data_IF_533016748788
#
_entry.id   IF_533016748788
#
_cell.length_a   1.000
_cell.length_b   1.000
_cell.length_c   1.000
_cell.angle_alpha   90.00
_cell.angle_beta   90.00
_cell.angle_gamma   90.00
#
_symmetry.space_group_name_H-M   'P 1'
#
loop_
_entity.id
_entity.type
_entity.pdbx_description
1 polymer ?
2 polymer ?
3 branched ?
4 non-polymer ?
5 water ?
#
# COMPACT_ATOMS: atom_id res chain seq x y z
N UNK A 4 -29.55 -4.78 -4.62
CA UNK A 4 -30.45 -5.60 -3.81
C UNK A 4 -30.19 -5.42 -2.30
N UNK A 5 -29.00 -5.82 -1.82
CA UNK A 5 -28.64 -5.67 -0.41
C UNK A 5 -28.23 -4.21 -0.13
N UNK A 6 -27.57 -3.56 -1.09
CA UNK A 6 -27.15 -2.17 -0.98
C UNK A 6 -28.31 -1.28 -1.47
N UNK A 7 -28.70 -0.28 -0.68
CA UNK A 7 -29.80 0.64 -1.00
C UNK A 7 -29.57 1.46 -2.28
N UNK A 8 -30.52 1.36 -3.20
CA UNK A 8 -30.51 2.09 -4.46
C UNK A 8 -31.05 3.52 -4.24
N UNK A 9 -30.47 4.50 -4.93
CA UNK A 9 -30.91 5.89 -4.84
C UNK A 9 -30.20 6.76 -3.83
N UNK A 10 -29.06 6.28 -3.34
CA UNK A 10 -28.22 6.99 -2.38
C UNK A 10 -26.79 6.43 -2.49
N UNK A 11 -25.83 7.08 -1.84
CA UNK A 11 -24.45 6.57 -1.87
C UNK A 11 -23.96 6.39 -0.45
N UNK A 12 -23.37 5.20 -0.15
CA UNK A 12 -22.73 4.93 1.13
C UNK A 12 -21.22 4.83 0.83
N UNK A 13 -20.39 5.61 1.52
CA UNK A 13 -18.95 5.64 1.29
C UNK A 13 -18.22 5.23 2.54
N UNK A 14 -17.21 4.36 2.39
CA UNK A 14 -16.36 3.96 3.50
C UNK A 14 -14.96 4.54 3.29
N UNK A 15 -14.40 5.18 4.33
CA UNK A 15 -13.07 5.75 4.31
C UNK A 15 -12.45 5.60 5.70
N UNK A 16 -11.11 5.45 5.78
CA UNK A 16 -10.45 5.26 7.06
C UNK A 16 -10.64 6.45 8.04
N UNK A 17 -10.72 6.13 9.32
CA UNK A 17 -10.93 7.08 10.40
C UNK A 17 -9.86 8.13 10.58
N UNK A 18 -8.68 7.92 9.99
CA UNK A 18 -7.59 8.89 10.04
C UNK A 18 -7.68 9.98 8.93
N UNK A 19 -8.54 9.76 7.91
CA UNK A 19 -8.73 10.64 6.77
C UNK A 19 -9.89 11.66 7.04
N UNK A 20 -10.04 12.63 6.16
CA UNK A 20 -11.05 13.68 6.34
C UNK A 20 -12.45 13.28 5.95
N UNK A 21 -13.06 12.35 6.71
CA UNK A 21 -14.40 11.88 6.42
C UNK A 21 -15.51 12.99 6.57
N UNK A 22 -15.27 14.01 7.41
CA UNK A 22 -16.20 15.14 7.56
C UNK A 22 -16.09 16.07 6.35
N UNK A 23 -14.88 16.26 5.83
CA UNK A 23 -14.69 17.06 4.64
C UNK A 23 -15.32 16.38 3.43
N UNK A 24 -15.22 15.05 3.38
CA UNK A 24 -15.82 14.22 2.32
C UNK A 24 -17.36 14.27 2.41
N UNK A 25 -17.91 14.29 3.63
CA UNK A 25 -19.34 14.41 3.86
C UNK A 25 -19.85 15.76 3.34
N UNK A 26 -19.02 16.84 3.42
CA UNK A 26 -19.36 18.15 2.87
C UNK A 26 -19.44 18.11 1.36
N UNK A 27 -18.58 17.33 0.70
CA UNK A 27 -18.68 17.12 -0.75
C UNK A 27 -20.01 16.34 -1.03
N UNK A 28 -20.38 15.42 -0.15
CA UNK A 28 -21.63 14.65 -0.26
C UNK A 28 -22.86 15.54 -0.10
N UNK A 29 -22.75 16.58 0.73
CA UNK A 29 -23.85 17.54 0.91
C UNK A 29 -23.99 18.39 -0.36
N UNK A 30 -22.88 18.70 -1.04
CA UNK A 30 -22.90 19.42 -2.28
C UNK A 30 -23.56 18.55 -3.35
N UNK A 31 -23.21 17.26 -3.43
CA UNK A 31 -23.83 16.33 -4.37
C UNK A 31 -25.35 16.25 -4.12
N UNK A 32 -25.77 16.18 -2.85
CA UNK A 32 -27.17 16.12 -2.45
C UNK A 32 -27.91 17.41 -2.79
N UNK A 33 -27.29 18.55 -2.58
CA UNK A 33 -27.88 19.85 -2.91
C UNK A 33 -28.14 19.96 -4.41
N UNK A 34 -27.22 19.45 -5.25
CA UNK A 34 -27.40 19.56 -6.71
C UNK A 34 -28.29 18.48 -7.31
N UNK A 35 -28.19 17.24 -6.80
CA UNK A 35 -28.85 16.08 -7.40
C UNK A 35 -30.05 15.50 -6.66
N UNK A 36 -30.12 15.74 -5.35
CA UNK A 36 -31.14 15.17 -4.49
C UNK A 36 -30.71 13.85 -3.83
N UNK A 37 -29.56 13.29 -4.25
CA UNK A 37 -29.07 12.03 -3.71
C UNK A 37 -28.34 12.23 -2.40
N UNK A 38 -28.77 11.53 -1.34
CA UNK A 38 -28.08 11.60 -0.06
C UNK A 38 -26.78 10.81 -0.10
N UNK A 39 -25.75 11.32 0.53
CA UNK A 39 -24.46 10.64 0.61
C UNK A 39 -24.13 10.40 2.08
N UNK A 40 -23.91 9.16 2.46
CA UNK A 40 -23.57 8.82 3.85
C UNK A 40 -22.09 8.42 3.91
N UNK A 41 -21.30 9.06 4.76
CA UNK A 41 -19.88 8.70 4.89
C UNK A 41 -19.68 7.97 6.21
N UNK A 42 -19.06 6.80 6.17
CA UNK A 42 -18.79 6.00 7.35
C UNK A 42 -17.31 5.61 7.41
N UNK A 43 -16.80 5.47 8.62
CA UNK A 43 -15.41 5.07 8.82
C UNK A 43 -15.32 3.87 9.75
N UNK A 44 -15.77 2.67 9.30
CA UNK A 44 -15.72 1.51 10.19
C UNK A 44 -14.29 1.06 10.52
N UNK A 45 -14.15 0.36 11.66
CA UNK A 45 -12.85 -0.14 12.08
C UNK A 45 -12.44 -1.25 11.14
N UNK A 46 -11.15 -1.34 10.83
CA UNK A 46 -10.59 -2.39 9.96
C UNK A 46 -11.38 -2.56 8.66
N UNK A 47 -11.73 -1.43 7.99
CA UNK A 47 -12.55 -1.50 6.78
C UNK A 47 -11.83 -2.19 5.63
N UNK A 48 -10.49 -2.17 5.59
CA UNK A 48 -9.77 -2.90 4.55
C UNK A 48 -9.99 -4.44 4.67
N UNK A 49 -10.44 -4.92 5.82
CA UNK A 49 -10.76 -6.32 6.03
C UNK A 49 -12.28 -6.54 6.02
N UNK A 50 -13.03 -5.59 6.59
CA UNK A 50 -14.50 -5.66 6.62
C UNK A 50 -15.08 -5.56 5.19
N UNK A 51 -14.49 -4.72 4.31
CA UNK A 51 -14.95 -4.59 2.93
C UNK A 51 -14.98 -5.92 2.20
N UNK A 52 -13.89 -6.71 2.04
CA UNK A 52 -14.02 -7.97 1.30
C UNK A 52 -14.95 -8.97 1.99
N UNK A 53 -15.14 -8.88 3.31
CA UNK A 53 -16.05 -9.78 4.02
C UNK A 53 -17.52 -9.49 3.64
N UNK A 54 -17.94 -8.21 3.66
CA UNK A 54 -19.30 -7.86 3.34
C UNK A 54 -19.56 -7.81 1.83
N UNK A 55 -18.57 -7.40 1.01
CA UNK A 55 -18.78 -7.29 -0.44
C UNK A 55 -18.87 -8.65 -1.13
N UNK A 56 -18.28 -9.70 -0.54
CA UNK A 56 -18.38 -11.06 -1.08
C UNK A 56 -19.84 -11.57 -1.02
N UNK A 57 -20.63 -11.10 -0.04
CA UNK A 57 -22.04 -11.46 0.08
C UNK A 57 -22.99 -10.49 -0.65
N UNK A 58 -22.45 -9.57 -1.45
CA UNK A 58 -23.25 -8.57 -2.15
C UNK A 58 -23.63 -7.36 -1.31
N UNK A 59 -23.00 -7.19 -0.15
CA UNK A 59 -23.28 -6.08 0.75
C UNK A 59 -22.13 -5.01 0.72
N UNK A 60 -22.18 -4.07 1.65
CA UNK A 60 -21.15 -3.07 1.81
C UNK A 60 -21.49 -1.68 1.32
N UNK A 61 -20.47 -0.84 1.22
CA UNK A 61 -20.70 0.51 0.72
C UNK A 61 -20.74 0.56 -0.81
N UNK A 62 -21.27 1.65 -1.38
CA UNK A 62 -21.17 1.84 -2.83
C UNK A 62 -19.73 2.13 -3.22
N UNK A 63 -19.04 2.94 -2.39
CA UNK A 63 -17.68 3.38 -2.64
C UNK A 63 -16.75 3.05 -1.47
N UNK A 64 -15.56 2.48 -1.78
CA UNK A 64 -14.56 2.14 -0.79
C UNK A 64 -13.27 2.95 -1.02
N UNK A 65 -12.77 3.62 0.02
CA UNK A 65 -11.53 4.37 -0.07
C UNK A 65 -10.47 3.64 0.71
N UNK A 66 -9.32 3.48 0.08
CA UNK A 66 -8.15 2.86 0.71
C UNK A 66 -6.99 3.10 -0.22
N UNK A 67 -5.74 2.91 0.25
CA UNK A 67 -4.58 2.95 -0.63
C UNK A 67 -4.74 1.80 -1.66
N UNK A 68 -4.24 2.02 -2.87
CA UNK A 68 -4.35 1.11 -4.00
C UNK A 68 -3.86 -0.32 -3.79
N UNK A 69 -2.93 -0.57 -2.83
CA UNK A 69 -2.37 -1.90 -2.65
C UNK A 69 -3.41 -3.00 -2.46
N UNK A 70 -4.52 -2.71 -1.75
CA UNK A 70 -5.54 -3.71 -1.50
C UNK A 70 -6.52 -3.96 -2.65
N UNK A 71 -6.57 -3.06 -3.62
CA UNK A 71 -7.57 -3.13 -4.67
C UNK A 71 -7.37 -4.26 -5.66
N UNK A 72 -6.13 -4.69 -5.90
CA UNK A 72 -5.89 -5.82 -6.78
C UNK A 72 -6.53 -7.10 -6.24
N UNK A 73 -6.45 -7.28 -4.93
CA UNK A 73 -7.07 -8.41 -4.24
C UNK A 73 -8.58 -8.35 -4.28
N UNK A 74 -9.16 -7.12 -4.17
CA UNK A 74 -10.60 -6.94 -4.27
C UNK A 74 -11.06 -7.25 -5.72
N UNK A 75 -10.33 -6.75 -6.71
CA UNK A 75 -10.66 -6.94 -8.12
C UNK A 75 -10.59 -8.41 -8.53
N UNK A 76 -9.55 -9.14 -8.05
CA UNK A 76 -9.40 -10.56 -8.32
C UNK A 76 -10.58 -11.34 -7.77
N UNK A 77 -11.13 -10.94 -6.60
CA UNK A 77 -12.31 -11.59 -6.03
C UNK A 77 -13.64 -11.14 -6.66
N UNK A 78 -13.60 -10.27 -7.67
CA UNK A 78 -14.79 -9.78 -8.34
C UNK A 78 -15.57 -8.77 -7.52
N UNK A 79 -14.92 -8.08 -6.56
CA UNK A 79 -15.61 -7.14 -5.69
C UNK A 79 -15.69 -5.71 -6.18
N UNK A 80 -14.95 -5.37 -7.22
CA UNK A 80 -14.95 -4.01 -7.73
C UNK A 80 -15.44 -3.91 -9.15
N UNK A 81 -16.17 -2.83 -9.42
CA UNK A 81 -16.67 -2.52 -10.75
C UNK A 81 -15.54 -1.87 -11.53
N UNK A 82 -15.41 -2.18 -12.82
CA UNK A 82 -14.41 -1.52 -13.67
C UNK A 82 -14.87 -0.07 -13.86
N UNK A 83 -13.94 0.88 -13.74
CA UNK A 83 -14.32 2.27 -13.93
C UNK A 83 -14.09 2.66 -15.38
N UNK A 84 -14.95 3.54 -15.91
CA UNK A 84 -14.87 3.91 -17.31
C UNK A 84 -14.74 5.43 -17.54
N UNK A 85 -13.70 6.11 -17.01
CA UNK A 85 -13.54 7.54 -17.32
C UNK A 85 -13.13 7.73 -18.77
N UNK A 86 -13.57 8.82 -19.41
CA UNK A 86 -13.15 9.11 -20.79
C UNK A 86 -11.72 9.73 -20.81
N UNK A 87 -11.14 9.92 -22.01
CA UNK A 87 -9.80 10.48 -22.16
C UNK A 87 -9.70 11.85 -21.51
N UNK A 88 -10.71 12.70 -21.72
CA UNK A 88 -10.76 14.05 -21.15
C UNK A 88 -10.60 14.02 -19.61
N UNK A 89 -11.30 13.10 -18.92
CA UNK A 89 -11.17 13.00 -17.47
C UNK A 89 -9.81 12.45 -17.07
N UNK A 90 -9.36 11.34 -17.72
CA UNK A 90 -8.06 10.74 -17.41
C UNK A 90 -6.91 11.71 -17.51
N UNK A 91 -6.94 12.61 -18.52
CA UNK A 91 -5.93 13.65 -18.72
C UNK A 91 -5.88 14.68 -17.60
N UNK A 92 -6.87 14.68 -16.68
CA UNK A 92 -6.91 15.60 -15.55
C UNK A 92 -6.06 15.12 -14.37
N UNK A 93 -5.73 13.83 -14.32
CA UNK A 93 -4.92 13.28 -13.24
C UNK A 93 -3.56 12.81 -13.77
N UNK A 94 -2.52 12.79 -12.92
CA UNK A 94 -1.19 12.35 -13.34
C UNK A 94 -1.21 10.91 -13.82
N UNK A 95 -0.58 10.64 -14.99
CA UNK A 95 -0.59 9.27 -15.52
C UNK A 95 -0.12 8.20 -14.55
N UNK A 96 0.88 8.49 -13.70
CA UNK A 96 1.37 7.48 -12.75
C UNK A 96 0.31 7.07 -11.71
N UNK A 97 -0.63 8.00 -11.39
CA UNK A 97 -1.69 7.66 -10.43
C UNK A 97 -2.64 6.62 -11.03
N UNK A 98 -2.90 6.70 -12.36
CA UNK A 98 -3.75 5.72 -13.07
C UNK A 98 -3.07 4.35 -13.09
N UNK A 99 -1.74 4.31 -13.22
CA UNK A 99 -0.99 3.06 -13.23
C UNK A 99 -1.18 2.30 -11.91
N UNK A 100 -1.24 3.01 -10.77
CA UNK A 100 -1.44 2.37 -9.47
C UNK A 100 -2.79 1.69 -9.34
N UNK A 101 -3.81 2.19 -10.04
CA UNK A 101 -5.18 1.64 -9.99
C UNK A 101 -5.53 0.78 -11.22
N UNK A 102 -4.53 0.31 -11.96
CA UNK A 102 -4.77 -0.56 -13.10
C UNK A 102 -4.44 -1.98 -12.67
N UNK A 103 -5.36 -2.91 -12.90
CA UNK A 103 -5.16 -4.30 -12.56
C UNK A 103 -5.66 -5.13 -13.73
N UNK A 104 -4.78 -5.99 -14.28
CA UNK A 104 -5.05 -6.86 -15.43
C UNK A 104 -5.62 -6.10 -16.63
N UNK A 105 -5.01 -4.97 -16.96
CA UNK A 105 -5.42 -4.13 -18.07
C UNK A 105 -6.55 -3.15 -17.80
N UNK A 106 -7.31 -3.35 -16.71
CA UNK A 106 -8.46 -2.49 -16.39
C UNK A 106 -8.28 -1.53 -15.21
N UNK A 107 -8.86 -0.33 -15.34
CA UNK A 107 -8.86 0.62 -14.24
C UNK A 107 -9.92 0.16 -13.24
N UNK A 108 -9.54 -0.01 -11.97
CA UNK A 108 -10.47 -0.51 -10.96
C UNK A 108 -10.75 0.44 -9.81
N UNK A 109 -10.31 1.70 -9.91
CA UNK A 109 -10.53 2.72 -8.88
C UNK A 109 -10.13 4.09 -9.40
N UNK A 110 -10.61 5.15 -8.75
CA UNK A 110 -10.21 6.52 -9.08
C UNK A 110 -9.09 6.92 -8.11
N UNK A 111 -7.90 7.29 -8.62
CA UNK A 111 -6.84 7.74 -7.70
C UNK A 111 -7.17 9.12 -7.15
N UNK A 112 -6.94 9.29 -5.85
CA UNK A 112 -7.22 10.54 -5.17
C UNK A 112 -5.95 11.29 -4.76
N UNK A 113 -5.02 10.62 -4.05
CA UNK A 113 -3.83 11.29 -3.52
C UNK A 113 -2.67 10.34 -3.30
N UNK A 114 -1.46 10.86 -3.37
CA UNK A 114 -0.23 10.11 -3.21
C UNK A 114 0.29 10.35 -1.83
N UNK A 115 0.38 9.29 -1.04
CA UNK A 115 0.77 9.32 0.35
C UNK A 115 2.16 8.73 0.59
N UNK A 116 2.95 9.44 1.37
CA UNK A 116 4.23 8.95 1.85
C UNK A 116 4.44 9.49 3.26
N UNK A 117 5.05 8.68 4.12
CA UNK A 117 5.41 9.08 5.47
C UNK A 117 6.58 10.05 5.36
N UNK A 118 6.68 10.94 6.34
CA UNK A 118 7.79 11.88 6.48
C UNK A 118 8.22 11.91 7.94
N UNK A 119 9.39 12.51 8.21
CA UNK A 119 9.83 12.71 9.57
C UNK A 119 9.17 14.03 9.98
N UNK A 120 8.43 14.02 11.08
CA UNK A 120 7.80 15.22 11.59
C UNK A 120 8.50 15.55 12.91
N UNK A 121 8.97 16.78 13.07
CA UNK A 121 9.72 17.16 14.24
C UNK A 121 9.27 18.47 14.87
N UNK A 122 9.50 18.60 16.16
CA UNK A 122 9.12 19.78 16.93
C UNK A 122 10.30 20.77 16.90
N UNK A 123 10.16 21.87 16.15
CA UNK A 123 11.22 22.88 16.03
C UNK A 123 11.66 23.53 17.35
N UNK A 124 10.79 23.52 18.37
CA UNK A 124 11.13 24.08 19.67
C UNK A 124 12.05 23.17 20.48
N UNK A 125 11.87 21.86 20.34
CA UNK A 125 12.72 20.90 21.02
C UNK A 125 13.96 20.55 20.18
N UNK A 126 13.87 20.68 18.85
CA UNK A 126 14.88 20.23 17.91
C UNK A 126 14.93 21.12 16.66
N UNK A 127 15.56 22.32 16.74
CA UNK A 127 15.62 23.20 15.56
C UNK A 127 16.15 22.57 14.28
N UNK A 128 17.13 21.66 14.40
CA UNK A 128 17.70 20.97 13.24
C UNK A 128 17.51 19.47 13.46
N UNK A 129 16.61 18.85 12.70
CA UNK A 129 16.38 17.41 12.90
C UNK A 129 17.56 16.55 12.42
N UNK A 130 17.76 15.38 13.03
CA UNK A 130 18.83 14.49 12.59
C UNK A 130 18.69 14.02 11.12
N UNK A 131 19.80 14.01 10.37
CA UNK A 131 19.80 13.51 9.01
C UNK A 131 19.91 11.97 8.97
N UNK A 132 20.42 11.35 10.04
CA UNK A 132 20.64 9.90 10.12
C UNK A 132 19.92 9.24 11.28
N UNK A 133 19.63 7.94 11.13
CA UNK A 133 19.05 7.13 12.22
C UNK A 133 20.14 6.86 13.30
N UNK A 134 21.40 6.68 12.86
CA UNK A 134 22.54 6.41 13.72
C UNK A 134 22.71 7.44 14.83
N UNK A 135 22.40 8.71 14.57
CA UNK A 135 22.56 9.76 15.57
C UNK A 135 21.38 9.86 16.55
N UNK A 136 20.28 9.10 16.32
CA UNK A 136 19.11 9.15 17.21
C UNK A 136 19.38 8.59 18.63
N UNK A 137 20.12 7.49 18.86
CA UNK A 137 20.36 7.04 20.24
C UNK A 137 21.01 8.10 21.16
N UNK A 138 22.05 8.84 20.68
CA UNK A 138 22.68 9.88 21.51
C UNK A 138 21.76 11.08 21.66
N UNK A 139 20.97 11.40 20.62
CA UNK A 139 20.01 12.51 20.67
C UNK A 139 18.97 12.23 21.75
N UNK A 140 18.49 10.97 21.81
CA UNK A 140 17.54 10.52 22.81
C UNK A 140 18.13 10.69 24.19
N UNK A 141 19.41 10.29 24.39
CA UNK A 141 20.07 10.49 25.69
C UNK A 141 20.05 11.96 26.12
N UNK A 142 20.45 12.89 25.23
CA UNK A 142 20.41 14.33 25.50
C UNK A 142 19.00 14.84 25.87
N UNK A 143 17.95 14.39 25.14
CA UNK A 143 16.59 14.84 25.40
C UNK A 143 16.03 14.19 26.68
N UNK A 144 16.45 12.96 27.01
CA UNK A 144 15.99 12.27 28.22
C UNK A 144 16.46 13.01 29.49
N UNK A 145 17.63 13.65 29.43
CA UNK A 145 18.14 14.46 30.54
C UNK A 145 17.22 15.68 30.77
N UNK A 146 16.51 16.16 29.72
CA UNK A 146 15.58 17.29 29.81
C UNK A 146 14.11 16.87 29.99
N UNK A 147 13.85 15.61 30.27
CA UNK A 147 12.48 15.12 30.46
C UNK A 147 11.72 14.77 29.19
N UNK A 148 12.38 14.74 28.02
CA UNK A 148 11.72 14.44 26.75
C UNK A 148 12.33 13.16 26.07
N UNK A 149 11.73 12.67 24.97
CA UNK A 149 12.33 11.59 24.21
C UNK A 149 12.61 12.09 22.78
N UNK A 150 13.46 11.38 22.03
CA UNK A 150 13.77 11.80 20.66
C UNK A 150 12.67 11.46 19.67
N UNK A 151 12.15 10.23 19.70
CA UNK A 151 11.26 9.76 18.67
C UNK A 151 10.27 8.75 19.14
N UNK A 152 9.02 8.92 18.71
CA UNK A 152 7.97 7.96 18.98
C UNK A 152 7.13 7.84 17.72
N UNK A 153 6.92 6.62 17.26
CA UNK A 153 6.10 6.37 16.08
C UNK A 153 5.48 5.00 16.18
N UNK A 154 4.40 4.79 15.45
CA UNK A 154 3.68 3.53 15.46
C UNK A 154 4.56 2.34 15.09
N UNK A 155 4.80 1.45 16.06
CA UNK A 155 5.60 0.24 15.78
C UNK A 155 4.72 -1.00 15.50
N UNK A 156 3.39 -0.88 15.59
CA UNK A 156 2.50 -2.02 15.41
C UNK A 156 2.18 -2.36 13.97
N UNK A 157 2.31 -1.40 13.06
CA UNK A 157 1.95 -1.62 11.65
C UNK A 157 3.18 -1.58 10.79
N UNK A 158 3.37 -2.57 9.92
CA UNK A 158 4.60 -2.60 9.10
C UNK A 158 4.79 -1.40 8.20
N UNK A 159 3.71 -0.68 7.86
CA UNK A 159 3.81 0.51 7.03
C UNK A 159 4.80 1.56 7.60
N UNK A 160 4.81 1.73 8.93
CA UNK A 160 5.63 2.71 9.65
C UNK A 160 7.08 2.26 9.90
N UNK A 161 7.33 0.96 10.04
CA UNK A 161 8.67 0.43 10.32
C UNK A 161 9.45 0.01 9.06
N UNK A 162 8.72 -0.31 7.98
CA UNK A 162 9.29 -0.70 6.70
C UNK A 162 10.29 0.33 6.14
N UNK A 163 10.03 1.66 6.19
CA UNK A 163 11.01 2.60 5.62
C UNK A 163 12.46 2.37 6.10
N UNK A 164 12.65 2.13 7.41
CA UNK A 164 13.97 1.86 8.01
C UNK A 164 14.50 0.51 7.57
N UNK A 165 13.65 -0.54 7.57
CA UNK A 165 14.03 -1.89 7.17
C UNK A 165 14.56 -1.90 5.72
N UNK A 166 13.86 -1.19 4.84
CA UNK A 166 14.22 -1.09 3.42
C UNK A 166 15.29 -0.02 3.09
N UNK A 167 15.72 0.82 4.06
CA UNK A 167 16.76 1.85 3.77
C UNK A 167 18.02 1.21 3.16
N UNK A 168 18.59 0.18 3.80
CA UNK A 168 19.72 -0.56 3.23
C UNK A 168 19.25 -1.87 2.56
N UNK A 169 18.00 -2.26 2.73
CA UNK A 169 17.47 -3.48 2.15
C UNK A 169 17.12 -3.35 0.69
N UNK A 170 16.66 -2.16 0.33
CA UNK A 170 16.17 -1.86 -1.01
C UNK A 170 14.74 -2.28 -1.16
N UNK A 171 14.24 -2.16 -2.39
CA UNK A 171 12.88 -2.50 -2.76
C UNK A 171 12.57 -3.99 -2.56
N UNK A 172 11.39 -4.30 -2.05
CA UNK A 172 10.97 -5.68 -1.85
C UNK A 172 10.45 -6.30 -3.16
N UNK A 173 9.93 -5.50 -4.09
CA UNK A 173 9.34 -6.02 -5.32
C UNK A 173 10.04 -5.54 -6.61
N UNK A 174 9.78 -6.20 -7.73
CA UNK A 174 10.29 -5.84 -9.04
C UNK A 174 9.26 -6.22 -10.15
N UNK A 175 9.32 -5.52 -11.29
CA UNK A 175 8.41 -5.82 -12.40
C UNK A 175 9.04 -6.79 -13.40
N UNK A 176 8.35 -7.92 -13.66
CA UNK A 176 8.87 -8.93 -14.59
C UNK A 176 7.75 -9.68 -15.27
N UNK A 177 7.84 -9.85 -16.61
CA UNK A 177 6.88 -10.57 -17.43
C UNK A 177 5.44 -10.06 -17.28
N UNK A 178 5.29 -8.74 -17.22
CA UNK A 178 3.99 -8.09 -17.07
C UNK A 178 3.33 -8.27 -15.72
N UNK A 179 4.13 -8.47 -14.65
CA UNK A 179 3.57 -8.65 -13.31
C UNK A 179 4.55 -8.27 -12.20
N UNK A 180 4.01 -7.81 -11.08
CA UNK A 180 4.84 -7.50 -9.92
C UNK A 180 5.21 -8.81 -9.27
N UNK A 181 6.48 -8.97 -8.98
CA UNK A 181 6.97 -10.15 -8.31
C UNK A 181 7.73 -9.68 -7.08
N UNK A 182 7.57 -10.40 -5.97
CA UNK A 182 8.35 -10.10 -4.78
C UNK A 182 9.76 -10.66 -5.06
N UNK A 183 10.81 -9.89 -4.75
CA UNK A 183 12.18 -10.35 -4.99
C UNK A 183 12.50 -11.57 -4.10
N UNK A 184 13.41 -12.45 -4.58
CA UNK A 184 13.86 -13.63 -3.84
C UNK A 184 14.46 -13.28 -2.48
N UNK A 185 15.08 -12.09 -2.36
CA UNK A 185 15.63 -11.62 -1.08
C UNK A 185 15.12 -10.19 -0.78
N UNK A 186 13.87 -9.90 -1.14
CA UNK A 186 13.28 -8.57 -0.94
C UNK A 186 13.02 -8.21 0.51
N UNK A 187 12.87 -9.23 1.37
CA UNK A 187 12.58 -9.10 2.80
C UNK A 187 13.69 -9.70 3.69
N UNK A 188 14.43 -10.70 3.16
CA UNK A 188 15.42 -11.53 3.83
C UNK A 188 16.88 -11.07 3.73
N UNK A 189 17.18 -10.02 2.96
CA UNK A 189 18.55 -9.61 2.72
C UNK A 189 19.25 -9.01 3.95
N UNK A 190 20.60 -8.92 3.90
CA UNK A 190 21.40 -8.38 5.00
C UNK A 190 21.09 -6.94 5.38
N UNK A 191 20.67 -6.13 4.40
CA UNK A 191 20.34 -4.73 4.61
C UNK A 191 19.06 -4.57 5.40
N UNK A 192 18.06 -5.42 5.12
CA UNK A 192 16.79 -5.45 5.85
C UNK A 192 17.04 -5.94 7.27
N UNK A 193 17.93 -6.94 7.43
CA UNK A 193 18.30 -7.45 8.73
C UNK A 193 18.99 -6.35 9.54
N UNK A 194 19.85 -5.56 8.90
CA UNK A 194 20.54 -4.46 9.58
C UNK A 194 19.53 -3.40 10.05
N UNK A 195 18.54 -3.11 9.21
CA UNK A 195 17.49 -2.13 9.52
C UNK A 195 16.61 -2.57 10.67
N UNK A 196 16.15 -3.85 10.63
CA UNK A 196 15.33 -4.36 11.72
C UNK A 196 16.12 -4.48 13.02
N UNK A 197 17.42 -4.84 12.93
CA UNK A 197 18.29 -4.89 14.10
C UNK A 197 18.42 -3.51 14.71
N UNK A 198 18.61 -2.46 13.88
CA UNK A 198 18.70 -1.10 14.42
C UNK A 198 17.44 -0.71 15.22
N UNK A 199 16.25 -1.08 14.70
CA UNK A 199 14.96 -0.80 15.32
C UNK A 199 14.85 -1.55 16.66
N UNK A 200 15.23 -2.85 16.66
CA UNK A 200 15.18 -3.64 17.87
C UNK A 200 16.20 -3.12 18.90
N UNK A 201 17.38 -2.65 18.44
CA UNK A 201 18.38 -2.09 19.34
C UNK A 201 17.89 -0.79 19.98
N UNK A 202 17.09 0.01 19.23
CA UNK A 202 16.50 1.24 19.77
C UNK A 202 15.61 0.89 20.98
N UNK A 203 14.84 -0.19 20.89
CA UNK A 203 13.95 -0.68 21.94
C UNK A 203 14.76 -1.27 23.12
N UNK A 204 15.77 -2.11 22.83
CA UNK A 204 16.61 -2.71 23.87
C UNK A 204 17.34 -1.63 24.66
N UNK A 205 17.78 -0.56 24.00
CA UNK A 205 18.48 0.54 24.67
C UNK A 205 17.53 1.59 25.29
N UNK A 206 16.22 1.27 25.37
CA UNK A 206 15.17 2.12 25.94
C UNK A 206 14.98 3.45 25.25
N UNK A 207 15.35 3.55 23.97
CA UNK A 207 15.10 4.75 23.15
C UNK A 207 13.70 4.72 22.53
N UNK A 208 13.07 3.56 22.47
CA UNK A 208 11.67 3.35 22.03
C UNK A 208 11.04 2.21 22.84
N UNK A 209 9.71 2.09 22.84
CA UNK A 209 9.01 1.03 23.56
C UNK A 209 8.31 0.16 22.53
N UNK A 210 8.45 -1.18 22.62
CA UNK A 210 7.83 -2.12 21.70
C UNK A 210 6.31 -1.99 21.58
N UNK A 211 5.62 -1.49 22.62
CA UNK A 211 4.15 -1.37 22.56
C UNK A 211 3.67 -0.03 21.99
N UNK A 212 4.58 0.90 21.62
CA UNK A 212 4.14 2.18 21.05
C UNK A 212 3.30 1.95 19.78
N UNK A 213 2.06 2.49 19.79
CA UNK A 213 1.13 2.39 18.68
C UNK A 213 0.79 3.79 18.12
N UNK A 214 -0.21 3.87 17.23
CA UNK A 214 -0.55 5.11 16.59
C UNK A 214 -1.01 6.17 17.59
N UNK A 215 -1.96 5.85 18.47
CA UNK A 215 -2.48 6.82 19.43
C UNK A 215 -1.41 7.30 20.40
N UNK A 216 -0.60 6.38 20.96
CA UNK A 216 0.47 6.71 21.89
C UNK A 216 1.47 7.71 21.27
N UNK A 217 1.95 7.42 20.06
CA UNK A 217 2.88 8.28 19.38
C UNK A 217 2.26 9.63 19.04
N UNK A 218 0.99 9.62 18.55
CA UNK A 218 0.34 10.87 18.17
C UNK A 218 0.15 11.77 19.40
N UNK A 219 -0.29 11.20 20.52
CA UNK A 219 -0.49 11.99 21.74
C UNK A 219 0.84 12.56 22.26
N UNK A 220 1.91 11.74 22.28
CA UNK A 220 3.21 12.20 22.73
C UNK A 220 3.77 13.32 21.90
N UNK A 221 3.64 13.24 20.56
CA UNK A 221 4.17 14.31 19.72
C UNK A 221 3.33 15.59 19.87
N UNK A 222 2.00 15.43 19.85
CA UNK A 222 1.12 16.58 19.91
C UNK A 222 1.14 17.26 21.29
N UNK A 223 1.57 16.56 22.35
CA UNK A 223 1.71 17.16 23.69
C UNK A 223 3.13 17.69 23.97
N UNK A 224 4.00 17.72 22.97
CA UNK A 224 5.38 18.19 23.11
C UNK A 224 6.28 17.30 23.93
N UNK A 225 5.90 16.02 24.11
CA UNK A 225 6.71 15.09 24.92
C UNK A 225 7.86 14.43 24.13
N UNK A 226 7.71 14.29 22.81
CA UNK A 226 8.73 13.68 21.98
C UNK A 226 9.06 14.64 20.87
N UNK A 227 10.36 14.75 20.54
CA UNK A 227 10.77 15.71 19.52
C UNK A 227 10.45 15.29 18.12
N UNK A 228 10.17 14.00 17.89
CA UNK A 228 9.93 13.52 16.53
C UNK A 228 8.88 12.44 16.46
N UNK A 229 8.24 12.33 15.32
CA UNK A 229 7.33 11.25 15.01
C UNK A 229 7.45 10.93 13.50
N UNK A 230 6.85 9.81 13.08
CA UNK A 230 6.80 9.43 11.68
C UNK A 230 5.32 9.24 11.37
N UNK A 231 4.80 10.01 10.42
CA UNK A 231 3.39 9.95 10.07
C UNK A 231 3.14 10.56 8.68
N UNK A 232 1.94 10.34 8.16
CA UNK A 232 1.53 10.84 6.87
C UNK A 232 0.82 12.18 6.95
N UNK A 233 0.40 12.68 5.78
CA UNK A 233 -0.19 14.02 5.72
C UNK A 233 -1.48 14.23 6.50
N UNK A 234 -2.27 13.19 6.67
CA UNK A 234 -3.54 13.22 7.40
C UNK A 234 -3.35 13.71 8.86
N UNK A 235 -2.19 13.39 9.45
CA UNK A 235 -1.86 13.75 10.83
C UNK A 235 -1.61 15.25 11.05
N UNK A 236 -1.36 16.03 9.98
CA UNK A 236 -0.98 17.42 10.12
C UNK A 236 -2.01 18.29 10.81
N UNK A 237 -3.33 18.03 10.58
CA UNK A 237 -4.41 18.79 11.21
C UNK A 237 -4.41 18.69 12.73
N UNK A 238 -4.20 17.50 13.27
CA UNK A 238 -4.16 17.34 14.72
C UNK A 238 -2.96 18.05 15.33
N UNK A 239 -1.84 18.14 14.58
CA UNK A 239 -0.67 18.87 15.08
C UNK A 239 -0.95 20.39 15.02
N UNK A 240 -1.65 20.88 13.95
CA UNK A 240 -2.04 22.29 13.81
C UNK A 240 -2.87 22.72 15.04
N UNK A 241 -3.85 21.89 15.43
CA UNK A 241 -4.73 22.11 16.58
C UNK A 241 -3.93 22.17 17.88
N UNK A 242 -2.94 21.29 18.02
CA UNK A 242 -2.10 21.25 19.22
C UNK A 242 -1.17 22.47 19.38
N UNK A 243 -0.98 23.23 18.31
CA UNK A 243 -0.14 24.42 18.30
C UNK A 243 1.36 24.11 18.42
N UNK A 244 1.79 22.87 18.10
CA UNK A 244 3.21 22.54 18.08
C UNK A 244 3.84 23.20 16.84
N UNK A 245 5.03 23.82 16.97
CA UNK A 245 5.70 24.43 15.83
C UNK A 245 6.47 23.28 15.16
N UNK A 246 5.92 22.70 14.11
CA UNK A 246 6.53 21.53 13.50
C UNK A 246 7.09 21.72 12.12
N UNK A 247 7.99 20.83 11.77
CA UNK A 247 8.54 20.72 10.45
C UNK A 247 8.26 19.32 9.92
N UNK A 248 8.18 19.19 8.61
CA UNK A 248 7.93 17.92 7.94
C UNK A 248 9.10 17.82 6.97
N UNK A 249 9.91 16.76 7.07
CA UNK A 249 11.12 16.65 6.27
C UNK A 249 11.43 15.19 5.87
N UNK A 250 12.52 14.99 5.11
CA UNK A 250 13.04 13.71 4.68
C UNK A 250 13.28 12.82 5.88
N UNK A 251 12.92 11.56 5.74
CA UNK A 251 13.15 10.57 6.79
C UNK A 251 14.67 10.39 6.99
N UNK A 252 15.12 9.98 8.18
CA UNK A 252 16.57 9.82 8.38
C UNK A 252 17.18 8.74 7.47
N UNK A 253 18.47 8.85 7.18
CA UNK A 253 19.16 7.82 6.38
C UNK A 253 19.69 6.74 7.31
N UNK A 254 19.92 5.54 6.78
CA UNK A 254 20.47 4.43 7.56
C UNK A 254 21.55 3.82 6.69
N UNK A 255 22.77 3.73 7.23
CA UNK A 255 23.96 3.31 6.49
C UNK A 255 24.18 4.20 5.25
N UNK A 256 23.86 5.49 5.37
CA UNK A 256 23.97 6.43 4.25
C UNK A 256 22.84 6.35 3.24
N UNK A 257 21.97 5.35 3.36
CA UNK A 257 20.88 5.10 2.42
C UNK A 257 19.58 5.76 2.84
N UNK A 258 18.86 6.36 1.89
CA UNK A 258 17.56 6.95 2.22
C UNK A 258 16.58 5.90 2.72
N UNK A 259 15.72 6.27 3.71
CA UNK A 259 14.63 5.38 4.16
C UNK A 259 13.63 5.27 2.99
N UNK A 260 12.99 4.10 2.82
CA UNK A 260 12.15 3.87 1.67
C UNK A 260 10.73 3.49 2.03
N UNK A 261 9.88 4.49 2.25
CA UNK A 261 8.49 4.20 2.58
C UNK A 261 7.74 3.58 1.42
N UNK A 262 6.73 2.76 1.73
CA UNK A 262 5.84 2.24 0.71
C UNK A 262 4.88 3.39 0.38
N UNK A 263 4.76 3.72 -0.90
CA UNK A 263 3.92 4.82 -1.38
C UNK A 263 2.53 4.33 -1.77
N UNK A 264 1.53 4.79 -1.05
CA UNK A 264 0.15 4.40 -1.30
C UNK A 264 -0.60 5.48 -2.04
N UNK A 265 -1.44 5.08 -3.00
CA UNK A 265 -2.24 6.04 -3.71
C UNK A 265 -3.62 5.83 -3.14
N UNK A 266 -4.10 6.78 -2.30
CA UNK A 266 -5.45 6.74 -1.74
C UNK A 266 -6.42 6.71 -2.93
N UNK A 267 -7.22 5.67 -3.05
CA UNK A 267 -8.06 5.46 -4.22
C UNK A 267 -9.48 5.11 -3.85
N UNK A 268 -10.42 5.35 -4.77
CA UNK A 268 -11.83 5.12 -4.52
C UNK A 268 -12.41 4.11 -5.49
N UNK A 269 -12.78 2.96 -4.98
CA UNK A 269 -13.34 1.89 -5.80
C UNK A 269 -14.84 1.83 -5.68
N UNK A 270 -15.48 1.31 -6.70
CA UNK A 270 -16.92 1.15 -6.72
C UNK A 270 -17.27 -0.33 -6.52
N UNK A 271 -18.04 -0.67 -5.50
CA UNK A 271 -18.47 -2.04 -5.20
C UNK A 271 -19.20 -2.65 -6.42
N UNK A 272 -18.82 -3.87 -6.79
CA UNK A 272 -19.44 -4.54 -7.94
C UNK A 272 -20.93 -4.86 -7.70
N UNK A 273 -21.36 -4.93 -6.44
CA UNK A 273 -22.75 -5.19 -6.05
C UNK A 273 -23.60 -3.93 -5.93
N UNK A 274 -23.03 -2.73 -6.18
CA UNK A 274 -23.75 -1.48 -6.06
C UNK A 274 -24.76 -1.25 -7.17
N UNK A 275 -25.99 -0.91 -6.80
CA UNK A 275 -26.97 -0.54 -7.84
C UNK A 275 -26.88 0.95 -8.19
N UNK A 276 -25.80 1.66 -7.77
CA UNK A 276 -25.64 3.10 -7.98
C UNK A 276 -24.29 3.41 -8.65
N UNK A 277 -23.84 2.56 -9.59
CA UNK A 277 -22.55 2.75 -10.23
C UNK A 277 -22.40 4.03 -11.01
N UNK A 278 -23.48 4.50 -11.64
CA UNK A 278 -23.42 5.75 -12.42
C UNK A 278 -23.37 6.97 -11.47
N UNK A 279 -24.14 6.93 -10.37
CA UNK A 279 -24.13 7.99 -9.38
C UNK A 279 -22.74 8.03 -8.69
N UNK A 280 -22.12 6.85 -8.44
CA UNK A 280 -20.79 6.79 -7.85
C UNK A 280 -19.78 7.46 -8.77
N UNK A 281 -19.87 7.18 -10.07
CA UNK A 281 -19.01 7.79 -11.08
C UNK A 281 -19.16 9.29 -11.15
N UNK A 282 -20.42 9.80 -11.11
CA UNK A 282 -20.64 11.24 -11.16
C UNK A 282 -20.10 11.92 -9.91
N UNK A 283 -20.32 11.31 -8.75
CA UNK A 283 -19.82 11.88 -7.49
C UNK A 283 -18.28 11.98 -7.52
N UNK A 284 -17.60 10.87 -7.88
CA UNK A 284 -16.13 10.85 -7.90
C UNK A 284 -15.50 11.74 -8.97
N UNK A 285 -16.03 11.70 -10.19
CA UNK A 285 -15.47 12.54 -11.27
C UNK A 285 -15.84 13.98 -11.22
N UNK A 286 -17.12 14.30 -10.97
CA UNK A 286 -17.59 15.68 -11.08
C UNK A 286 -17.70 16.43 -9.79
N UNK A 287 -17.63 15.76 -8.64
CA UNK A 287 -17.72 16.43 -7.35
C UNK A 287 -16.42 16.32 -6.55
N UNK A 288 -15.99 15.09 -6.24
CA UNK A 288 -14.78 14.90 -5.45
C UNK A 288 -13.52 15.30 -6.19
N UNK A 289 -13.29 14.78 -7.41
CA UNK A 289 -12.07 15.08 -8.13
C UNK A 289 -12.12 16.38 -8.89
N UNK A 290 -12.28 17.47 -8.12
CA UNK A 290 -12.30 18.86 -8.56
C UNK A 290 -11.53 19.64 -7.48
N UNK A 291 -11.10 20.88 -7.78
CA UNK A 291 -10.39 21.71 -6.79
C UNK A 291 -11.22 21.92 -5.54
N UNK A 292 -12.52 22.16 -5.72
CA UNK A 292 -13.40 22.41 -4.59
C UNK A 292 -13.69 21.17 -3.76
N UNK A 293 -13.80 20.02 -4.41
CA UNK A 293 -14.05 18.77 -3.72
C UNK A 293 -12.83 18.33 -2.92
N UNK A 294 -11.69 18.34 -3.58
CA UNK A 294 -10.44 17.99 -2.89
C UNK A 294 -10.09 18.98 -1.80
N UNK A 295 -10.43 20.26 -1.96
CA UNK A 295 -10.15 21.25 -0.91
C UNK A 295 -10.98 20.98 0.32
N UNK A 296 -12.26 20.58 0.14
CA UNK A 296 -13.11 20.29 1.29
C UNK A 296 -12.56 19.12 2.11
N UNK A 297 -12.01 18.09 1.42
CA UNK A 297 -11.44 16.94 2.12
C UNK A 297 -10.12 17.39 2.75
N UNK A 298 -9.27 18.07 1.97
CA UNK A 298 -7.95 18.56 2.38
C UNK A 298 -7.97 19.46 3.61
N UNK A 299 -8.96 20.38 3.70
CA UNK A 299 -9.12 21.31 4.83
C UNK A 299 -9.40 20.57 6.12
N UNK A 300 -10.06 19.41 6.04
CA UNK A 300 -10.36 18.62 7.22
C UNK A 300 -9.06 17.86 7.63
N UNK A 301 -8.51 17.01 6.72
CA UNK A 301 -7.28 16.23 6.93
C UNK A 301 -6.54 16.24 5.61
N UNK A 302 -5.29 16.76 5.58
CA UNK A 302 -4.55 16.83 4.32
C UNK A 302 -4.35 15.49 3.66
N UNK A 303 -4.57 15.50 2.34
CA UNK A 303 -4.51 14.35 1.49
C UNK A 303 -3.09 13.96 1.08
N UNK A 304 -2.19 14.92 1.05
CA UNK A 304 -0.85 14.73 0.54
C UNK A 304 -0.75 15.33 -0.84
N UNK A 305 -0.01 14.68 -1.74
CA UNK A 305 0.15 15.14 -3.11
C UNK A 305 -1.02 14.60 -3.94
N UNK A 306 -2.04 15.42 -4.21
CA UNK A 306 -3.26 14.95 -4.90
C UNK A 306 -3.02 14.52 -6.35
N UNK A 307 -3.88 13.61 -6.85
CA UNK A 307 -3.80 13.08 -8.20
C UNK A 307 -4.27 14.08 -9.24
N UNK A 308 -5.17 15.01 -8.86
CA UNK A 308 -5.70 16.04 -9.76
C UNK A 308 -4.65 17.11 -10.00
N UNK A 309 -4.21 17.26 -11.27
CA UNK A 309 -3.17 18.24 -11.62
C UNK A 309 -3.49 19.67 -11.18
N UNK A 310 -4.69 20.18 -11.47
CA UNK A 310 -5.06 21.56 -11.15
C UNK A 310 -4.95 21.93 -9.68
N UNK A 311 -5.42 21.05 -8.78
CA UNK A 311 -5.35 21.32 -7.35
C UNK A 311 -3.94 21.07 -6.77
N UNK A 312 -3.19 20.11 -7.32
CA UNK A 312 -1.82 19.84 -6.86
C UNK A 312 -0.92 21.07 -7.10
N UNK A 313 -1.16 21.81 -8.20
CA UNK A 313 -0.39 23.04 -8.47
C UNK A 313 -0.69 24.12 -7.41
N UNK A 314 -1.92 24.15 -6.88
CA UNK A 314 -2.28 25.08 -5.81
C UNK A 314 -1.74 24.65 -4.42
N UNK A 315 -1.37 23.36 -4.26
CA UNK A 315 -0.80 22.82 -3.01
C UNK A 315 0.75 22.71 -3.06
N UNK A 316 1.34 22.84 -4.27
CA UNK A 316 2.77 22.70 -4.55
C UNK A 316 3.70 23.54 -3.68
N UNK A 317 3.28 24.75 -3.32
CA UNK A 317 4.07 25.65 -2.50
C UNK A 317 4.13 25.30 -1.01
N UNK A 318 3.35 24.31 -0.57
CA UNK A 318 3.34 23.93 0.84
C UNK A 318 4.62 23.13 1.08
N UNK A 319 5.50 23.58 2.00
CA UNK A 319 6.75 22.84 2.25
C UNK A 319 6.55 21.42 2.77
N UNK A 320 5.42 21.17 3.46
CA UNK A 320 5.09 19.85 3.97
C UNK A 320 4.81 18.86 2.83
N UNK A 321 4.24 19.35 1.71
CA UNK A 321 3.95 18.56 0.51
C UNK A 321 5.25 18.28 -0.24
N UNK A 322 6.18 19.25 -0.28
CA UNK A 322 7.48 19.04 -0.91
C UNK A 322 8.23 17.91 -0.19
N UNK A 323 8.13 17.85 1.15
CA UNK A 323 8.75 16.79 1.94
C UNK A 323 8.07 15.44 1.67
N UNK A 324 6.72 15.43 1.54
CA UNK A 324 5.93 14.23 1.23
C UNK A 324 6.39 13.66 -0.12
N UNK A 325 6.57 14.54 -1.12
CA UNK A 325 6.99 14.10 -2.44
C UNK A 325 8.42 13.60 -2.46
N UNK A 326 9.30 14.22 -1.69
CA UNK A 326 10.70 13.80 -1.62
C UNK A 326 10.80 12.39 -1.02
N UNK A 327 10.07 12.14 0.07
CA UNK A 327 10.03 10.81 0.67
C UNK A 327 9.37 9.80 -0.27
N UNK A 328 8.33 10.23 -1.01
CA UNK A 328 7.68 9.33 -1.96
C UNK A 328 8.65 8.92 -3.07
N UNK A 329 9.49 9.85 -3.54
CA UNK A 329 10.45 9.54 -4.60
C UNK A 329 11.54 8.57 -4.14
N UNK A 330 11.92 8.65 -2.85
CA UNK A 330 12.89 7.75 -2.24
C UNK A 330 12.29 6.39 -1.86
N UNK A 331 10.96 6.31 -1.77
CA UNK A 331 10.30 5.06 -1.43
C UNK A 331 9.96 4.19 -2.60
N UNK A 332 9.05 3.25 -2.38
CA UNK A 332 8.64 2.28 -3.36
C UNK A 332 7.13 2.33 -3.53
N UNK A 333 6.63 2.42 -4.77
CA UNK A 333 5.20 2.35 -5.02
C UNK A 333 4.72 0.95 -4.65
N UNK A 334 3.65 0.84 -3.83
CA UNK A 334 3.18 -0.49 -3.46
C UNK A 334 2.65 -1.22 -4.71
N UNK A 335 2.95 -2.50 -4.90
CA UNK A 335 2.22 -3.29 -5.90
C UNK A 335 0.75 -3.45 -5.42
N UNK A 336 -0.14 -3.85 -6.34
CA UNK A 336 -1.54 -4.07 -5.97
C UNK A 336 -1.97 -5.55 -6.10
N UNK A 337 -1.01 -6.46 -6.31
CA UNK A 337 -1.27 -7.88 -6.48
C UNK A 337 -1.94 -8.46 -5.26
N UNK A 338 -2.82 -9.46 -5.46
CA UNK A 338 -3.57 -9.99 -4.31
C UNK A 338 -2.74 -10.49 -3.13
N UNK A 339 -1.46 -10.88 -3.36
CA UNK A 339 -0.66 -11.37 -2.26
C UNK A 339 -0.14 -10.26 -1.33
N UNK A 340 -0.41 -8.97 -1.64
CA UNK A 340 -0.03 -7.85 -0.77
C UNK A 340 -0.52 -8.03 0.65
N UNK A 341 -1.71 -8.62 0.81
CA UNK A 341 -2.30 -8.95 2.08
C UNK A 341 -1.35 -9.88 2.90
N UNK A 342 -0.83 -10.94 2.25
CA UNK A 342 0.09 -11.86 2.90
C UNK A 342 1.43 -11.22 3.17
N UNK A 343 1.89 -10.31 2.28
CA UNK A 343 3.15 -9.60 2.47
C UNK A 343 3.08 -8.78 3.77
N UNK A 344 1.98 -8.03 3.96
CA UNK A 344 1.83 -7.19 5.14
C UNK A 344 1.69 -7.99 6.41
N UNK A 345 0.95 -9.13 6.39
CA UNK A 345 0.80 -9.99 7.57
C UNK A 345 2.17 -10.50 7.99
N UNK A 346 2.98 -10.98 7.03
CA UNK A 346 4.31 -11.53 7.27
C UNK A 346 5.28 -10.50 7.83
N UNK A 347 5.33 -9.27 7.27
CA UNK A 347 6.23 -8.23 7.79
C UNK A 347 5.76 -7.77 9.16
N UNK A 348 4.43 -7.66 9.38
CA UNK A 348 3.89 -7.27 10.69
C UNK A 348 4.36 -8.26 11.75
N UNK A 349 4.27 -9.56 11.45
CA UNK A 349 4.68 -10.62 12.35
C UNK A 349 6.19 -10.60 12.59
N UNK A 350 7.00 -10.38 11.55
CA UNK A 350 8.46 -10.31 11.75
C UNK A 350 8.85 -9.17 12.70
N UNK A 351 8.29 -7.96 12.52
CA UNK A 351 8.62 -6.83 13.36
C UNK A 351 8.16 -7.04 14.82
N UNK A 352 6.94 -7.58 15.01
CA UNK A 352 6.45 -7.89 16.34
C UNK A 352 7.33 -8.94 17.02
N UNK A 353 7.65 -10.04 16.32
CA UNK A 353 8.49 -11.10 16.89
C UNK A 353 9.92 -10.69 17.16
N UNK A 354 10.51 -9.79 16.34
CA UNK A 354 11.89 -9.36 16.59
C UNK A 354 11.91 -8.40 17.78
N UNK A 355 10.95 -7.46 17.83
CA UNK A 355 10.85 -6.47 18.89
C UNK A 355 10.55 -7.09 20.23
N UNK A 356 9.87 -8.24 20.26
CA UNK A 356 9.52 -8.91 21.52
C UNK A 356 10.51 -10.00 21.94
N UNK A 357 11.44 -10.38 21.07
CA UNK A 357 12.40 -11.42 21.39
C UNK A 357 11.89 -12.83 21.11
N UNK A 358 10.65 -12.96 20.59
CA UNK A 358 10.05 -14.21 20.17
C UNK A 358 10.96 -14.89 19.15
N UNK A 359 11.51 -14.10 18.20
CA UNK A 359 12.48 -14.60 17.24
C UNK A 359 13.65 -13.62 17.16
N UNK A 360 14.79 -14.08 16.66
CA UNK A 360 15.89 -13.19 16.35
C UNK A 360 15.47 -12.38 15.09
N UNK A 361 16.23 -11.33 14.74
CA UNK A 361 15.93 -10.55 13.54
C UNK A 361 16.04 -11.44 12.30
N UNK A 362 17.15 -12.20 12.21
CA UNK A 362 17.45 -13.07 11.09
C UNK A 362 16.33 -14.08 10.84
N UNK A 363 15.84 -14.77 11.89
CA UNK A 363 14.76 -15.77 11.83
C UNK A 363 13.44 -15.10 11.44
N UNK A 364 13.17 -13.92 12.02
CA UNK A 364 11.92 -13.22 11.76
C UNK A 364 11.80 -12.86 10.28
N UNK A 365 12.85 -12.27 9.69
CA UNK A 365 12.83 -11.87 8.28
C UNK A 365 12.91 -13.03 7.31
N UNK A 366 13.63 -14.11 7.69
CA UNK A 366 13.71 -15.31 6.87
C UNK A 366 12.31 -15.93 6.78
N UNK A 367 11.59 -16.01 7.91
CA UNK A 367 10.24 -16.55 7.91
C UNK A 367 9.23 -15.66 7.16
N UNK A 368 9.40 -14.32 7.23
CA UNK A 368 8.52 -13.39 6.52
C UNK A 368 8.74 -13.54 5.02
N UNK A 369 10.02 -13.66 4.59
CA UNK A 369 10.35 -13.85 3.18
C UNK A 369 9.73 -15.14 2.66
N UNK A 370 9.81 -16.22 3.45
CA UNK A 370 9.22 -17.49 3.05
C UNK A 370 7.68 -17.37 2.92
N UNK A 371 6.99 -16.84 3.95
CA UNK A 371 5.55 -16.70 3.92
C UNK A 371 5.06 -15.81 2.79
N UNK A 372 5.68 -14.63 2.59
CA UNK A 372 5.25 -13.74 1.52
C UNK A 372 5.56 -14.33 0.14
N UNK A 373 6.81 -14.79 -0.11
CA UNK A 373 7.15 -15.35 -1.42
C UNK A 373 6.38 -16.61 -1.76
N UNK A 374 6.06 -17.47 -0.79
CA UNK A 374 5.26 -18.69 -1.09
C UNK A 374 3.85 -18.32 -1.53
N UNK A 375 3.21 -17.33 -0.87
CA UNK A 375 1.86 -16.89 -1.25
C UNK A 375 1.85 -16.23 -2.62
N UNK A 376 2.78 -15.32 -2.87
CA UNK A 376 2.85 -14.63 -4.15
C UNK A 376 3.14 -15.59 -5.30
N UNK A 377 4.04 -16.56 -5.07
CA UNK A 377 4.41 -17.53 -6.10
C UNK A 377 3.24 -18.47 -6.35
N UNK A 378 2.52 -18.91 -5.29
CA UNK A 378 1.33 -19.76 -5.43
C UNK A 378 0.27 -19.07 -6.30
N UNK A 379 0.02 -17.76 -6.08
CA UNK A 379 -0.94 -17.00 -6.88
C UNK A 379 -0.52 -16.95 -8.36
N UNK A 380 0.78 -16.74 -8.64
CA UNK A 380 1.22 -16.70 -10.03
C UNK A 380 1.12 -18.09 -10.70
N UNK A 381 1.26 -19.16 -9.93
CA UNK A 381 1.15 -20.55 -10.43
C UNK A 381 -0.31 -20.88 -10.73
N UNK A 382 -1.24 -20.47 -9.84
CA UNK A 382 -2.69 -20.64 -10.05
C UNK A 382 -3.12 -19.93 -11.34
N UNK A 383 -2.65 -18.70 -11.56
CA UNK A 383 -2.93 -17.94 -12.76
C UNK A 383 -2.33 -18.60 -14.01
N UNK A 384 -1.09 -19.09 -13.92
CA UNK A 384 -0.46 -19.76 -15.06
C UNK A 384 -1.21 -21.05 -15.41
N UNK A 385 -1.68 -21.81 -14.40
CA UNK A 385 -2.44 -23.02 -14.60
C UNK A 385 -3.74 -22.71 -15.37
N UNK A 386 -4.42 -21.63 -14.98
CA UNK A 386 -5.65 -21.18 -15.61
C UNK A 386 -5.36 -20.83 -17.07
N UNK A 387 -4.29 -20.07 -17.31
CA UNK A 387 -3.83 -19.63 -18.62
C UNK A 387 -3.49 -20.82 -19.55
N UNK A 388 -2.70 -21.79 -19.05
CA UNK A 388 -2.32 -23.00 -19.80
C UNK A 388 -3.55 -23.85 -20.16
N UNK A 389 -4.50 -23.97 -19.24
CA UNK A 389 -5.69 -24.80 -19.45
C UNK A 389 -6.69 -24.27 -20.49
N UNK A 390 -6.56 -22.99 -20.90
CA UNK A 390 -7.44 -22.46 -21.94
C UNK A 390 -6.77 -22.53 -23.33
N UNK A 391 -5.44 -22.74 -23.42
CA UNK A 391 -4.76 -22.80 -24.69
C UNK A 391 -5.23 -23.99 -25.50
N UNK A 392 -5.32 -23.80 -26.80
CA UNK A 392 -5.77 -24.85 -27.71
C UNK A 392 -4.88 -24.98 -28.91
N UNK A 393 -4.27 -23.86 -29.35
CA UNK A 393 -3.48 -23.80 -30.56
C UNK A 393 -2.23 -24.69 -30.51
N UNK A 394 -2.14 -25.60 -31.48
CA UNK A 394 -1.10 -26.61 -31.62
C UNK A 394 0.33 -26.10 -31.45
N UNK A 395 0.74 -25.04 -32.16
CA UNK A 395 2.11 -24.52 -32.10
C UNK A 395 2.48 -24.05 -30.72
N UNK A 396 1.54 -23.38 -30.04
CA UNK A 396 1.76 -22.88 -28.70
C UNK A 396 1.87 -24.04 -27.72
N UNK A 397 1.01 -25.03 -27.85
CA UNK A 397 1.03 -26.19 -26.97
C UNK A 397 2.31 -27.01 -27.14
N UNK A 398 2.77 -27.16 -28.39
CA UNK A 398 4.02 -27.86 -28.73
C UNK A 398 5.20 -27.17 -28.06
N UNK A 399 5.22 -25.83 -28.09
CA UNK A 399 6.32 -25.11 -27.52
C UNK A 399 6.35 -25.17 -25.97
N UNK A 400 5.17 -25.20 -25.33
CA UNK A 400 5.10 -25.32 -23.86
C UNK A 400 5.64 -26.70 -23.47
N UNK A 401 5.20 -27.73 -24.18
CA UNK A 401 5.61 -29.10 -23.99
C UNK A 401 7.12 -29.30 -24.26
N UNK A 402 7.66 -28.58 -25.24
CA UNK A 402 9.08 -28.59 -25.60
C UNK A 402 9.91 -28.06 -24.41
N UNK A 403 9.44 -26.98 -23.78
CA UNK A 403 10.08 -26.39 -22.63
C UNK A 403 10.04 -27.33 -21.41
N UNK A 404 8.91 -28.01 -21.18
CA UNK A 404 8.76 -28.96 -20.07
C UNK A 404 9.68 -30.20 -20.32
N UNK A 405 9.77 -30.66 -21.57
CA UNK A 405 10.58 -31.83 -21.92
C UNK A 405 12.06 -31.66 -21.61
N UNK A 406 12.59 -30.45 -21.73
CA UNK A 406 13.98 -30.14 -21.41
C UNK A 406 14.29 -30.50 -19.94
N UNK A 407 13.32 -30.31 -19.01
CA UNK A 407 13.45 -30.59 -17.57
C UNK A 407 13.23 -32.05 -17.24
N UNK A 408 12.41 -32.74 -18.02
CA UNK A 408 12.05 -34.12 -17.76
C UNK A 408 10.97 -34.29 -16.70
N UNK A 409 10.42 -33.17 -16.19
CA UNK A 409 9.40 -33.24 -15.15
C UNK A 409 8.02 -33.34 -15.73
N UNK A 410 7.71 -34.52 -16.25
CA UNK A 410 6.42 -34.79 -16.84
C UNK A 410 6.15 -36.30 -16.88
N UNK A 411 4.90 -36.66 -17.14
CA UNK A 411 4.47 -38.04 -17.31
C UNK A 411 3.45 -38.08 -18.45
N UNK A 412 3.35 -39.23 -19.12
CA UNK A 412 2.45 -39.39 -20.23
C UNK A 412 1.47 -40.50 -19.89
N UNK A 413 0.17 -40.24 -20.07
CA UNK A 413 -0.85 -41.27 -19.84
C UNK A 413 -1.36 -41.78 -21.23
N UNK A 414 -2.40 -42.63 -21.27
CA UNK A 414 -2.96 -43.09 -22.54
C UNK A 414 -3.49 -41.92 -23.39
N UNK A 415 -3.95 -40.84 -22.73
CA UNK A 415 -4.55 -39.72 -23.48
C UNK A 415 -3.98 -38.35 -23.20
N UNK A 416 -3.10 -38.20 -22.18
CA UNK A 416 -2.60 -36.88 -21.84
C UNK A 416 -1.09 -36.73 -21.66
N UNK A 417 -0.59 -35.49 -21.81
CA UNK A 417 0.77 -35.06 -21.48
C UNK A 417 0.57 -34.30 -20.15
N UNK A 418 1.10 -34.85 -19.04
CA UNK A 418 0.93 -34.30 -17.70
C UNK A 418 2.19 -33.73 -17.09
N UNK A 419 2.02 -32.64 -16.31
CA UNK A 419 3.09 -32.00 -15.54
C UNK A 419 2.48 -31.24 -14.35
N UNK A 420 3.24 -30.97 -13.32
CA UNK A 420 2.75 -30.26 -12.15
C UNK A 420 3.58 -29.01 -12.04
N UNK A 421 2.94 -27.84 -12.11
CA UNK A 421 3.64 -26.55 -11.99
C UNK A 421 4.45 -26.45 -10.70
N UNK A 422 3.99 -27.12 -9.63
CA UNK A 422 4.66 -27.14 -8.33
C UNK A 422 5.97 -27.92 -8.36
N UNK A 423 6.13 -28.88 -9.28
CA UNK A 423 7.39 -29.64 -9.36
C UNK A 423 8.45 -28.95 -10.24
N UNK A 424 8.11 -27.85 -10.92
CA UNK A 424 9.05 -27.16 -11.78
C UNK A 424 9.92 -26.19 -11.02
N UNK A 425 11.12 -25.96 -11.54
CA UNK A 425 12.06 -24.98 -11.03
C UNK A 425 11.49 -23.62 -11.41
N UNK A 426 11.82 -22.56 -10.65
CA UNK A 426 11.36 -21.21 -10.98
C UNK A 426 11.87 -20.73 -12.34
N UNK A 427 13.07 -21.19 -12.79
CA UNK A 427 13.59 -20.77 -14.10
C UNK A 427 12.73 -21.36 -15.22
N UNK A 428 12.20 -22.57 -15.03
CA UNK A 428 11.34 -23.18 -16.03
C UNK A 428 10.02 -22.42 -16.09
N UNK A 429 9.43 -22.11 -14.93
CA UNK A 429 8.21 -21.31 -14.80
C UNK A 429 8.41 -19.92 -15.45
N UNK A 430 9.54 -19.26 -15.21
CA UNK A 430 9.83 -17.96 -15.84
C UNK A 430 9.93 -18.10 -17.36
N UNK A 431 10.47 -19.23 -17.88
CA UNK A 431 10.55 -19.44 -19.33
C UNK A 431 9.16 -19.66 -19.92
N UNK A 432 8.25 -20.35 -19.21
CA UNK A 432 6.88 -20.54 -19.71
C UNK A 432 6.18 -19.17 -19.77
N UNK A 433 6.35 -18.35 -18.72
CA UNK A 433 5.77 -17.01 -18.62
C UNK A 433 6.29 -16.10 -19.71
N UNK A 434 7.60 -16.20 -19.98
CA UNK A 434 8.24 -15.38 -21.00
C UNK A 434 7.75 -15.79 -22.37
N UNK A 435 7.64 -17.10 -22.65
CA UNK A 435 7.14 -17.57 -23.94
C UNK A 435 5.68 -17.15 -24.13
N UNK A 436 4.86 -17.27 -23.08
CA UNK A 436 3.45 -16.92 -23.18
C UNK A 436 3.22 -15.44 -23.44
N UNK A 437 4.11 -14.58 -22.92
CA UNK A 437 4.05 -13.14 -23.16
C UNK A 437 4.28 -12.81 -24.64
N UNK A 438 5.11 -13.60 -25.35
CA UNK A 438 5.42 -13.40 -26.77
C UNK A 438 4.41 -14.06 -27.72
N UNK A 439 3.64 -15.05 -27.25
CA UNK A 439 2.69 -15.81 -28.06
C UNK A 439 1.43 -15.06 -28.50
N UNK A 440 1.24 -13.84 -28.03
CA UNK A 440 0.05 -13.05 -28.35
C UNK A 440 -1.19 -13.46 -27.58
N UNK A 441 -1.08 -14.49 -26.73
CA UNK A 441 -2.21 -14.96 -25.95
C UNK A 441 -2.12 -14.51 -24.48
N UNK A 442 -3.28 -14.36 -23.86
CA UNK A 442 -3.39 -13.94 -22.44
C UNK A 442 -4.52 -14.74 -21.80
N UNK B 2 -0.65 -28.41 -8.50
CA UNK B 2 -1.24 -27.80 -9.71
C UNK B 2 -0.99 -28.64 -10.95
N UNK B 3 -1.60 -29.86 -11.06
CA UNK B 3 -1.42 -30.66 -12.27
C UNK B 3 -2.10 -30.06 -13.50
N UNK B 4 -1.31 -30.04 -14.58
CA UNK B 4 -1.76 -29.60 -15.90
C UNK B 4 -1.81 -30.85 -16.78
N UNK B 7 -3.96 -32.55 -24.02
CA UNK B 7 -4.26 -33.69 -24.89
C UNK B 7 -3.00 -34.28 -25.52
N UNK B 8 -2.83 -35.61 -25.45
CA UNK B 8 -1.61 -36.25 -25.92
C UNK B 8 -1.49 -36.05 -27.43
#
# INVERSE_FOLDING_TARGET
SGGSKIEEGKLVIWINGDKGYNGLAEVGKKFEKDTGIKVTVEHPDKLEEKFPQVAATGDGPDIIFWAHDRFGGYAQSGLLAEITPDKAFQDKLYPFTWDAVRYNGKLIAYPIAVEALSLIYNKDLLPNPPKTWEEIPALDKELKAKGKSALMFNLQEPYFTWPLIAADGGYAFKYENGKYDIKDVGVDNAGAKAGLTFLVDLIKNKHMNADTDYSIAEAAFNKGETAMTINGPWAWSNIDTSKVNYGVTVLPTFKGQPSKPFVGVLSAGINAASPNKELAKEFLENYLLTDEGLEAVNKDKPLGAVALKSYEEELAKDPRIAATMENAQKGEIMPNIPCMSAFWYAVRTAVINAASGRQTVDEALKDAQTAAADKCYLDELVELHRRLMTLRERHILQQIVNLIEETGHFHITNTTFDFDLCSLDKTTVRKLQSYLETSGTS
XLPVXXPLX
#
